data_IF_896681541243
#
_entry.id   IF_896681541243
#
_cell.length_a   1.000
_cell.length_b   1.000
_cell.length_c   1.000
_cell.angle_alpha   90.00
_cell.angle_beta   90.00
_cell.angle_gamma   90.00
#
_symmetry.space_group_name_H-M   'P 1'
#
loop_
_entity.id
_entity.type
_entity.pdbx_description
1 polymer ?
#
# COMPACT_ATOMS: atom_id res chain seq x y z
N UNK A 1 89.17 -15.96 -56.50
CA UNK A 1 89.97 -14.76 -56.41
C UNK A 1 89.16 -13.07 -55.69
N UNK A 2 89.65 -13.35 -54.26
CA UNK A 2 89.35 -12.04 -53.45
C UNK A 2 90.08 -11.03 -54.04
N UNK A 3 89.45 -9.95 -54.47
CA UNK A 3 90.28 -8.78 -53.95
C UNK A 3 89.50 -7.77 -54.10
N UNK A 4 89.37 -6.76 -52.32
CA UNK A 4 89.36 -5.75 -51.93
C UNK A 4 89.42 -4.99 -53.17
N UNK A 5 89.28 -3.57 -53.70
CA UNK A 5 88.18 -2.08 -52.61
C UNK A 5 88.54 -1.39 -53.07
N UNK A 6 88.00 -0.20 -51.96
CA UNK A 6 87.70 1.34 -52.35
C UNK A 6 87.13 2.05 -52.32
N UNK A 7 86.53 3.00 -51.34
CA UNK A 7 85.09 4.06 -51.35
C UNK A 7 85.98 5.59 -52.48
N UNK A 8 84.87 6.22 -52.74
CA UNK A 8 85.32 7.64 -52.85
C UNK A 8 83.62 7.83 -52.40
N UNK A 9 83.65 9.62 -52.22
CA UNK A 9 82.06 10.06 -51.14
C UNK A 9 81.57 11.31 -52.41
N UNK A 10 80.25 11.12 -52.09
CA UNK A 10 79.74 12.57 -52.76
C UNK A 10 78.41 13.05 -52.09
N UNK A 11 77.91 13.78 -51.46
CA UNK A 11 77.65 15.16 -51.14
C UNK A 11 75.82 14.72 -50.81
N UNK A 12 75.85 15.67 -49.61
CA UNK A 12 74.57 16.47 -49.77
C UNK A 12 73.45 15.93 -50.50
N UNK A 13 72.15 15.32 -49.23
CA UNK A 13 71.02 15.95 -49.70
C UNK A 13 70.54 16.39 -47.88
N UNK A 14 70.10 16.90 -48.09
CA UNK A 14 69.59 18.01 -46.62
C UNK A 14 67.68 17.65 -46.99
N UNK A 15 67.63 16.40 -46.61
CA UNK A 15 66.19 16.35 -46.01
C UNK A 15 65.39 16.83 -44.66
N UNK A 16 64.32 17.98 -45.13
CA UNK A 16 63.66 18.54 -44.18
C UNK A 16 63.00 17.81 -43.52
N UNK A 17 63.48 17.76 -41.68
CA UNK A 17 62.80 16.89 -40.95
C UNK A 17 61.35 18.12 -40.48
N UNK A 18 60.67 17.58 -41.12
CA UNK A 18 58.90 17.82 -41.01
C UNK A 18 58.43 17.39 -39.89
N UNK A 19 57.87 17.28 -38.95
CA UNK A 19 58.17 16.64 -37.60
C UNK A 19 56.41 15.72 -38.31
N UNK A 20 56.15 15.06 -37.79
CA UNK A 20 55.35 14.12 -38.48
C UNK A 20 53.96 14.73 -37.21
N UNK A 21 53.22 15.06 -37.85
CA UNK A 21 51.88 15.13 -37.35
C UNK A 21 51.69 13.95 -36.55
N UNK A 22 51.47 13.43 -35.68
CA UNK A 22 51.41 12.28 -34.64
C UNK A 22 49.53 12.26 -34.84
N UNK A 23 48.42 11.43 -35.90
CA UNK A 23 47.09 11.74 -36.11
C UNK A 23 46.59 11.95 -34.92
N UNK A 24 45.50 13.17 -34.43
CA UNK A 24 44.56 12.60 -33.35
C UNK A 24 44.22 11.77 -32.66
N UNK A 25 44.78 12.39 -31.32
CA UNK A 25 43.87 11.74 -30.06
C UNK A 25 42.90 11.72 -30.06
N UNK A 26 42.12 11.11 -30.47
CA UNK A 26 40.56 10.87 -29.98
C UNK A 26 40.58 10.76 -28.59
N UNK A 27 39.54 11.46 -28.00
CA UNK A 27 39.39 11.96 -26.71
C UNK A 27 39.39 10.66 -26.07
N UNK A 28 40.13 10.41 -25.23
CA UNK A 28 40.36 9.08 -24.33
C UNK A 28 38.90 8.47 -23.53
N UNK A 29 38.21 9.69 -23.19
CA UNK A 29 36.88 9.13 -22.98
C UNK A 29 35.97 8.23 -23.74
N UNK A 30 36.07 8.36 -25.03
CA UNK A 30 35.11 7.70 -25.70
C UNK A 30 36.62 5.62 -26.37
N UNK A 31 37.67 6.07 -25.87
CA UNK A 31 38.78 4.88 -26.03
C UNK A 31 37.73 3.44 -25.41
N UNK A 32 37.99 2.44 -26.14
CA UNK A 32 37.27 1.14 -26.04
C UNK A 32 38.33 0.40 -24.68
N UNK A 33 39.20 0.87 -24.70
CA UNK A 33 40.27 0.34 -23.22
C UNK A 33 39.81 1.42 -22.02
N UNK A 34 38.98 2.63 -22.62
CA UNK A 34 38.61 3.80 -21.60
C UNK A 34 37.71 3.40 -20.25
N UNK A 35 38.09 3.67 -19.42
CA UNK A 35 36.78 3.86 -18.01
C UNK A 35 35.35 3.90 -18.55
N UNK A 36 34.78 5.16 -19.60
CA UNK A 36 33.30 5.11 -19.65
C UNK A 36 33.08 3.91 -20.54
N UNK A 37 33.87 3.35 -21.19
CA UNK A 37 33.51 1.78 -21.78
C UNK A 37 33.19 0.60 -21.10
N UNK A 38 33.74 0.66 -19.81
CA UNK A 38 33.55 -0.46 -18.81
C UNK A 38 33.00 -0.43 -18.23
N UNK A 39 32.56 1.57 -17.54
CA UNK A 39 31.40 1.91 -16.93
C UNK A 39 29.99 1.35 -17.71
N UNK A 40 29.48 1.68 -18.93
CA UNK A 40 28.70 2.01 -19.79
C UNK A 40 28.59 0.36 -19.72
N UNK A 41 29.54 -0.63 -19.89
CA UNK A 41 29.68 -1.87 -20.06
C UNK A 41 28.95 -2.70 -19.33
N UNK A 42 29.30 -2.47 -18.07
CA UNK A 42 29.08 -2.58 -16.56
C UNK A 42 27.46 -2.40 -16.41
N UNK A 43 27.05 -1.03 -16.54
CA UNK A 43 25.80 -1.19 -16.52
C UNK A 43 24.66 -1.30 -17.06
N UNK A 44 24.75 -1.74 -18.74
CA UNK A 44 24.30 -2.47 -19.93
C UNK A 44 24.33 -4.14 -19.32
N UNK A 45 24.95 -4.19 -18.51
CA UNK A 45 25.10 -5.84 -18.24
C UNK A 45 24.50 -6.20 -17.33
N UNK A 46 24.39 -5.07 -16.38
CA UNK A 46 23.45 -5.00 -15.27
C UNK A 46 21.74 -4.69 -15.59
N UNK A 47 21.72 -3.95 -16.24
CA UNK A 47 20.56 -3.62 -16.93
C UNK A 47 19.81 -5.08 -17.51
N UNK A 48 20.71 -5.32 -18.56
CA UNK A 48 20.15 -6.81 -19.17
C UNK A 48 19.59 -7.94 -18.12
N UNK A 49 20.30 -8.25 -17.33
CA UNK A 49 20.73 -9.36 -16.06
C UNK A 49 19.45 -9.00 -15.38
N UNK A 50 19.48 -7.76 -14.97
CA UNK A 50 18.13 -7.22 -14.38
C UNK A 50 16.72 -7.58 -15.36
N UNK A 51 16.50 -7.10 -16.88
CA UNK A 51 15.64 -7.59 -17.56
C UNK A 51 15.45 -9.45 -17.37
N UNK A 52 16.72 -9.66 -17.99
CA UNK A 52 16.64 -11.44 -17.85
C UNK A 52 16.05 -12.38 -16.85
N UNK A 53 16.43 -10.82 -15.13
CA UNK A 53 15.88 -11.92 -14.08
C UNK A 53 14.32 -11.84 -14.00
N UNK A 54 14.09 -10.45 -14.29
CA UNK A 54 12.35 -10.15 -14.12
C UNK A 54 11.83 -11.43 -15.08
N UNK A 55 12.53 -11.23 -16.55
CA UNK A 55 11.81 -12.62 -17.63
C UNK A 55 11.56 -13.93 -16.70
N UNK A 56 12.71 -14.32 -16.34
CA UNK A 56 12.41 -15.73 -16.02
C UNK A 56 11.76 -15.74 -14.60
N UNK A 57 11.83 -15.00 -13.85
CA UNK A 57 10.60 -14.79 -12.27
C UNK A 57 9.51 -14.72 -12.78
N UNK A 58 8.97 -14.21 -14.07
CA UNK A 58 7.64 -14.05 -14.71
C UNK A 58 7.73 -15.43 -15.42
N UNK A 59 8.31 -16.00 -16.11
CA UNK A 59 7.95 -17.28 -16.63
C UNK A 59 8.41 -18.33 -16.14
N UNK A 60 9.30 -18.27 -15.43
CA UNK A 60 8.64 -19.68 -14.58
C UNK A 60 7.93 -20.33 -13.85
N UNK A 61 6.79 -19.62 -12.97
CA UNK A 61 5.78 -20.44 -12.42
C UNK A 61 5.23 -20.54 -13.63
N UNK A 62 4.91 -19.90 -14.86
CA UNK A 62 3.65 -20.56 -15.38
C UNK A 62 4.29 -22.24 -16.50
N UNK A 63 5.22 -22.98 -15.95
CA UNK A 63 5.64 -23.80 -16.64
C UNK A 63 5.13 -25.12 -15.23
N UNK A 64 4.62 -24.48 -14.14
CA UNK A 64 4.04 -25.16 -12.73
C UNK A 64 3.05 -24.09 -12.68
N UNK A 65 2.09 -24.23 -13.76
CA UNK A 65 0.45 -23.94 -13.78
C UNK A 65 0.26 -22.94 -13.17
N UNK A 66 1.07 -21.94 -12.98
CA UNK A 66 0.48 -20.40 -13.07
C UNK A 66 -0.49 -19.99 -14.04
N UNK A 67 -0.97 -18.92 -14.25
CA UNK A 67 -1.80 -18.09 -15.21
C UNK A 67 -0.86 -16.63 -14.64
N UNK A 68 -0.74 -15.76 -15.85
CA UNK A 68 -0.17 -14.70 -15.93
C UNK A 68 -1.23 -13.78 -16.46
N UNK A 69 -1.24 -12.55 -15.88
CA UNK A 69 -2.95 -11.55 -16.01
C UNK A 69 -1.90 -10.06 -15.95
N UNK A 70 -2.48 -9.08 -17.05
CA UNK A 70 -1.09 -8.09 -16.99
C UNK A 70 -2.51 -6.83 -16.23
N UNK A 71 -1.47 -6.20 -15.70
CA UNK A 71 -2.27 -5.34 -15.07
C UNK A 71 -3.06 -3.96 -15.97
N UNK A 72 -3.78 -2.99 -16.41
CA UNK A 72 -4.32 -2.18 -17.59
C UNK A 72 -4.58 -0.88 -16.69
N UNK A 73 -5.24 -0.85 -15.52
CA UNK A 73 -5.95 0.05 -14.56
C UNK A 73 -5.17 0.32 -13.33
N UNK A 74 -5.46 1.48 -12.85
CA UNK A 74 -4.94 1.67 -11.50
C UNK A 74 -5.96 1.87 -10.58
N UNK A 75 -6.91 1.16 -10.74
CA UNK A 75 -8.02 0.67 -9.38
C UNK A 75 -7.33 -0.01 -8.48
N UNK A 76 -6.15 -0.61 -8.65
CA UNK A 76 -5.45 -1.10 -7.51
C UNK A 76 -3.93 -0.98 -7.14
N UNK A 77 -4.25 0.96 -7.42
CA UNK A 77 -3.07 1.37 -6.31
C UNK A 77 -3.10 1.51 -4.80
N UNK A 78 -2.19 2.28 -4.38
CA UNK A 78 -0.84 2.35 -4.75
C UNK A 78 0.16 0.83 -5.02
N UNK A 79 -0.71 -0.46 -4.83
CA UNK A 79 -0.29 -1.63 -3.90
C UNK A 79 0.45 -2.32 -5.52
N UNK A 80 -0.37 -2.26 -6.52
CA UNK A 80 -0.10 -1.93 -8.19
C UNK A 80 -0.50 -1.64 -9.09
N UNK A 81 0.17 -1.27 -10.05
CA UNK A 81 0.05 -0.36 -10.94
C UNK A 81 -0.17 -0.85 -12.51
N UNK A 82 -0.62 0.04 -13.26
CA UNK A 82 -0.54 -0.58 -14.60
C UNK A 82 1.07 -0.71 -15.33
N UNK A 83 0.74 -1.87 -16.24
CA UNK A 83 1.90 -2.69 -16.49
C UNK A 83 2.46 -3.33 -16.01
N UNK A 84 2.04 -4.00 -14.58
CA UNK A 84 2.68 -5.23 -13.90
C UNK A 84 1.58 -6.50 -13.89
N UNK A 85 2.65 -7.32 -14.24
CA UNK A 85 1.95 -8.60 -14.37
C UNK A 85 1.88 -9.55 -13.05
N UNK A 86 0.70 -9.85 -12.70
CA UNK A 86 -0.15 -10.82 -11.82
C UNK A 86 -0.04 -12.36 -12.14
N UNK A 87 0.62 -13.41 -11.42
CA UNK A 87 0.83 -14.52 -11.44
C UNK A 87 -0.44 -15.17 -10.43
N UNK A 88 -1.72 -15.63 -11.02
CA UNK A 88 -2.52 -16.69 -10.32
C UNK A 88 -2.52 -18.13 -10.14
N UNK A 89 -2.43 -18.79 -9.33
CA UNK A 89 -2.89 -20.25 -9.43
C UNK A 89 -4.81 -20.36 -9.33
N UNK A 90 -5.03 -21.29 -10.05
CA UNK A 90 -6.33 -21.97 -10.19
C UNK A 90 -6.26 -21.94 -8.30
N UNK A 91 -8.16 -21.36 -8.23
CA UNK A 91 -8.29 -21.39 -6.57
C UNK A 91 -9.73 -22.82 -6.79
N UNK A 92 -9.46 -23.96 -6.43
CA UNK A 92 -10.12 -25.23 -6.24
C UNK A 92 -11.50 -24.60 -5.59
N UNK A 93 -12.77 -25.20 -5.96
CA UNK A 93 -14.20 -24.69 -5.82
C UNK A 93 -14.29 -24.84 -4.07
N UNK A 94 -13.91 -26.34 -3.73
CA UNK A 94 -13.79 -26.48 -2.29
C UNK A 94 -12.32 -25.72 -1.19
N UNK A 95 -12.16 -25.06 -1.87
CA UNK A 95 -10.50 -24.28 -0.71
C UNK A 95 -11.52 -23.21 -0.35
N UNK A 96 -10.80 -23.01 1.13
CA UNK A 96 -11.62 -21.83 1.82
C UNK A 96 -11.45 -20.13 0.73
N UNK A 97 -11.66 -19.58 0.82
CA UNK A 97 -12.00 -18.23 0.27
C UNK A 97 -10.70 -17.14 1.16
N UNK A 98 -9.65 -16.90 1.17
CA UNK A 98 -9.26 -16.01 2.00
C UNK A 98 -9.69 -14.21 1.70
N UNK A 99 -10.59 -13.59 2.91
CA UNK A 99 -10.78 -12.68 3.46
C UNK A 99 -9.57 -11.78 2.92
N UNK A 100 -9.51 -10.85 2.42
CA UNK A 100 -8.51 -9.98 2.04
C UNK A 100 -7.47 -10.26 1.04
N UNK A 101 -7.82 -11.34 0.39
CA UNK A 101 -6.86 -11.86 -0.79
C UNK A 101 -7.24 -11.32 -1.58
N UNK A 102 -6.46 -11.16 -2.78
CA UNK A 102 -6.89 -10.67 -4.24
C UNK A 102 -7.30 -11.77 -5.52
N UNK A 103 -8.26 -12.03 -5.89
CA UNK A 103 -8.72 -12.80 -6.47
C UNK A 103 -8.76 -11.68 -8.11
N UNK A 104 -8.85 -13.39 -8.86
CA UNK A 104 -9.05 -12.87 -10.32
C UNK A 104 -10.40 -13.45 -10.93
N UNK A 105 -11.55 -12.49 -11.62
CA UNK A 105 -12.89 -13.20 -12.00
C UNK A 105 -13.21 -12.81 -13.31
N UNK A 106 -14.33 -13.32 -13.54
CA UNK A 106 -15.21 -12.20 -14.89
C UNK A 106 -15.89 -11.22 -14.55
N UNK A 107 -15.56 -10.21 -14.94
CA UNK A 107 -16.48 -9.02 -14.89
C UNK A 107 -17.44 -8.32 -15.48
N UNK A 108 -18.66 -7.75 -15.65
CA UNK A 108 -19.32 -7.30 -17.08
C UNK A 108 -18.51 -5.65 -17.61
N UNK A 109 -18.37 -5.54 -18.32
CA UNK A 109 -17.29 -4.83 -19.36
C UNK A 109 -18.70 -3.95 -19.68
N UNK A 110 -18.49 -2.57 -19.98
CA UNK A 110 -19.30 -1.19 -20.07
C UNK A 110 -19.73 -1.65 -21.51
N UNK A 111 -19.27 -1.99 -22.10
CA UNK A 111 -19.96 -2.63 -23.94
C UNK A 111 -20.69 -3.93 -24.20
N UNK A 112 -21.33 -4.59 -22.72
CA UNK A 112 -21.03 -5.80 -23.14
C UNK A 112 -21.24 -7.30 -22.87
N UNK A 113 -19.30 -6.93 -22.79
CA UNK A 113 -18.71 -8.27 -23.02
C UNK A 113 -18.25 -8.81 -21.65
N UNK A 114 -17.51 -9.85 -21.32
CA UNK A 114 -16.78 -10.22 -19.56
C UNK A 114 -15.00 -9.40 -20.17
N UNK A 115 -14.66 -8.99 -19.16
CA UNK A 115 -13.23 -8.93 -18.95
C UNK A 115 -12.28 -9.45 -17.84
N UNK A 116 -11.98 -9.69 -17.44
CA UNK A 116 -11.10 -10.23 -16.11
C UNK A 116 -10.79 -9.07 -15.34
N UNK A 117 -11.10 -9.29 -14.46
CA UNK A 117 -10.61 -8.05 -12.95
C UNK A 117 -10.42 -9.10 -11.60
N UNK A 118 -9.26 -8.21 -11.20
CA UNK A 118 -8.60 -9.12 -10.01
C UNK A 118 -8.86 -7.74 -8.99
N UNK A 119 -9.89 -8.15 -8.25
CA UNK A 119 -10.14 -7.39 -7.25
C UNK A 119 -9.78 -7.81 -5.45
N UNK A 120 -9.81 -6.79 -4.60
CA UNK A 120 -9.38 -8.03 -3.54
C UNK A 120 -10.66 -7.96 -2.44
N UNK A 121 -11.08 -9.36 -2.24
CA UNK A 121 -11.90 -9.57 -1.53
C UNK A 121 -12.06 -8.99 0.10
N UNK A 122 -13.00 -7.97 0.30
CA UNK A 122 -13.36 -7.18 1.51
C UNK A 122 -13.62 -7.81 2.59
N UNK A 123 -14.96 -8.49 2.11
CA UNK A 123 -16.18 -8.87 3.14
C UNK A 123 -16.88 -9.70 2.31
N UNK A 124 -17.48 -11.22 2.93
CA UNK A 124 -18.59 -11.91 3.05
C UNK A 124 -19.69 -11.00 1.81
N UNK A 125 -20.42 -11.71 1.29
CA UNK A 125 -21.89 -10.80 0.36
C UNK A 125 -22.74 -11.24 1.55
N UNK A 126 -23.67 -10.94 0.50
CA UNK A 126 -25.07 -11.16 1.78
C UNK A 126 -25.96 -12.71 1.93
N UNK A 127 -25.43 -13.44 0.90
CA UNK A 127 -25.39 -15.13 0.94
C UNK A 127 -24.17 -15.77 1.40
N UNK A 128 -24.50 -16.90 2.09
CA UNK A 128 -22.98 -17.44 2.76
C UNK A 128 -21.86 -18.50 1.56
N UNK A 129 -22.23 -17.80 -0.12
CA UNK A 129 -21.16 -18.16 -0.82
C UNK A 129 -21.14 -16.85 -1.82
N UNK A 130 -21.54 -15.91 -1.36
CA UNK A 130 -21.08 -14.49 -2.25
C UNK A 130 -19.75 -13.72 -0.85
N UNK A 131 -19.14 -13.19 -2.19
CA UNK A 131 -18.16 -12.40 -1.48
C UNK A 131 -18.08 -11.12 -2.23
N UNK A 132 -17.94 -9.72 -1.33
CA UNK A 132 -18.03 -8.18 -2.02
C UNK A 132 -16.13 -7.90 -2.30
N UNK A 133 -16.25 -7.58 -3.47
CA UNK A 133 -15.11 -7.59 -4.01
C UNK A 133 -14.91 -6.10 -4.40
N UNK A 134 -13.28 -5.63 -3.80
CA UNK A 134 -13.04 -4.06 -3.98
C UNK A 134 -11.75 -3.57 -4.76
N UNK A 135 -11.52 -2.62 -5.90
CA UNK A 135 -10.23 -2.03 -6.17
C UNK A 135 -9.90 -1.12 -5.15
N UNK A 136 -8.37 -1.58 -4.86
CA UNK A 136 -7.57 -1.00 -3.44
C UNK A 136 -7.48 0.56 -3.87
N UNK A 137 -7.54 1.32 -5.27
CA UNK A 137 -7.64 2.54 -5.31
C UNK A 137 -9.58 2.81 -5.18
N UNK A 138 -10.12 2.46 -5.41
CA UNK A 138 -11.60 2.45 -5.96
C UNK A 138 -12.18 3.26 -4.23
N UNK A 139 -13.10 4.46 -4.28
CA UNK A 139 -13.63 4.81 -2.90
C UNK A 139 -14.80 3.39 -2.57
N UNK A 140 -15.62 2.75 -3.53
CA UNK A 140 -16.58 1.94 -3.23
C UNK A 140 -16.66 0.67 -3.75
N UNK A 141 -17.28 -0.33 -2.91
CA UNK A 141 -16.87 -1.82 -3.55
C UNK A 141 -17.77 -2.33 -4.34
N UNK A 142 -17.41 -3.17 -4.87
CA UNK A 142 -18.35 -3.32 -6.84
C UNK A 142 -19.36 -3.71 -6.04
N UNK A 143 -20.41 -3.24 -6.93
CA UNK A 143 -21.75 -3.30 -6.91
C UNK A 143 -22.51 -5.03 -6.97
N UNK A 144 -21.47 -5.98 -7.55
CA UNK A 144 -21.88 -7.01 -7.34
C UNK A 144 -21.05 -7.89 -6.74
N UNK A 145 -21.84 -8.72 -6.24
CA UNK A 145 -21.49 -9.67 -5.65
C UNK A 145 -21.13 -11.00 -5.99
N UNK A 146 -20.14 -11.19 -5.65
CA UNK A 146 -19.11 -12.31 -6.79
C UNK A 146 -19.28 -13.43 -5.96
N UNK A 147 -19.75 -14.71 -6.88
CA UNK A 147 -20.02 -15.62 -6.17
C UNK A 147 -19.09 -16.83 -6.67
N UNK A 148 -18.92 -17.95 -5.93
CA UNK A 148 -18.01 -19.25 -5.96
C UNK A 148 -17.35 -18.85 -7.20
N UNK A 149 -18.57 -19.77 -8.14
CA UNK A 149 -18.24 -19.70 -9.67
C UNK A 149 -17.38 -18.91 -10.14
N UNK A 150 -17.86 -17.58 -10.24
CA UNK A 150 -17.21 -16.60 -10.73
C UNK A 150 -16.03 -16.12 -10.71
N UNK A 151 -14.88 -16.89 -9.73
CA UNK A 151 -13.57 -16.76 -8.67
C UNK A 151 -12.99 -18.42 -10.02
N UNK A 152 -12.28 -17.45 -10.90
CA UNK A 152 -11.32 -18.40 -11.46
C UNK A 152 -9.86 -18.70 -10.95
N UNK A 153 -9.10 -17.97 -10.21
CA UNK A 153 -8.11 -18.09 -9.42
C UNK A 153 -8.16 -16.87 -8.20
N UNK A 154 -6.26 -16.94 -7.71
CA UNK A 154 -5.36 -15.94 -6.81
C UNK A 154 -4.79 -15.88 -6.86
N UNK A 155 -4.15 -14.75 -6.79
CA UNK A 155 -3.30 -13.91 -7.51
C UNK A 155 -1.92 -14.69 -6.13
N UNK A 156 -0.98 -15.30 -6.33
CA UNK A 156 0.67 -15.24 -6.12
C UNK A 156 1.37 -14.57 -5.47
N UNK A 157 1.92 -14.35 -6.70
CA UNK A 157 2.67 -13.52 -7.59
C UNK A 157 2.66 -12.13 -8.39
N UNK A 158 3.45 -10.77 -7.50
CA UNK A 158 3.11 -10.12 -8.54
C UNK A 158 5.01 -9.56 -9.34
N UNK A 159 5.25 -9.31 -10.51
CA UNK A 159 6.03 -8.93 -11.32
C UNK A 159 5.99 -7.64 -11.40
N UNK A 160 6.71 -6.44 -11.40
CA UNK A 160 6.57 -5.55 -11.79
C UNK A 160 7.10 -4.98 -12.68
N UNK A 161 6.62 -4.30 -13.79
CA UNK A 161 6.86 -3.39 -14.69
C UNK A 161 7.35 -4.85 -16.00
N UNK A 162 7.15 -5.57 -15.85
CA UNK A 162 6.95 -6.51 -16.84
C UNK A 162 6.03 -6.77 -18.22
N UNK A 163 5.14 -6.45 -17.80
CA UNK A 163 3.89 -6.35 -18.55
C UNK A 163 3.89 -4.72 -19.10
N UNK A 164 4.54 -3.76 -19.35
CA UNK A 164 4.39 -2.37 -20.06
C UNK A 164 4.49 -2.84 -21.18
N UNK A 165 5.61 -3.62 -22.01
CA UNK A 165 5.32 -3.67 -23.45
C UNK A 165 4.17 -4.23 -24.07
N UNK A 166 3.33 -5.38 -23.27
CA UNK A 166 1.79 -5.68 -23.68
C UNK A 166 1.19 -4.81 -23.77
N UNK A 167 1.03 -4.06 -22.64
CA UNK A 167 0.22 -2.74 -22.83
C UNK A 167 0.53 -1.54 -23.38
N UNK A 168 1.64 -1.13 -23.85
CA UNK A 168 2.22 -0.19 -25.08
C UNK A 168 1.71 -0.70 -26.41
N UNK A 169 1.59 -2.28 -26.92
CA UNK A 169 1.27 -2.24 -27.50
C UNK A 169 -0.07 -2.36 -27.50
N UNK A 170 -0.75 -3.27 -26.85
CA UNK A 170 -2.62 -3.14 -26.47
C UNK A 170 -2.80 -1.80 -26.87
N UNK A 171 -2.12 -0.84 -26.20
CA UNK A 171 -2.93 0.94 -26.31
C UNK A 171 -2.39 1.56 -27.33
N UNK A 172 -2.09 0.53 -28.17
CA UNK A 172 -1.42 1.27 -29.83
C UNK A 172 -0.31 2.86 -29.54
N UNK A 173 0.95 2.90 -27.84
CA UNK A 173 1.53 3.50 -27.61
C UNK A 173 2.80 3.20 -28.37
N UNK A 174 3.22 3.29 -29.37
CA UNK A 174 4.42 2.62 -30.24
C UNK A 174 5.54 3.68 -29.79
N UNK A 175 5.32 4.76 -29.33
CA UNK A 175 6.62 5.54 -29.01
C UNK A 175 7.48 5.14 -27.40
N UNK A 176 6.84 4.83 -26.38
CA UNK A 176 7.48 4.43 -25.27
C UNK A 176 8.24 3.05 -25.54
N UNK A 177 7.32 1.87 -26.18
CA UNK A 177 7.61 0.26 -27.03
C UNK A 177 8.94 0.64 -27.95
N UNK A 178 9.05 1.71 -29.04
CA UNK A 178 9.76 1.67 -29.93
C UNK A 178 11.19 2.16 -29.23
N UNK A 179 11.04 3.41 -28.11
CA UNK A 179 11.94 4.04 -27.34
C UNK A 179 12.55 2.59 -26.31
N UNK A 180 12.01 1.95 -25.60
CA UNK A 180 12.60 0.59 -24.72
C UNK A 180 13.48 0.13 -25.59
N UNK A 181 12.63 -0.99 -26.77
CA UNK A 181 13.27 -1.31 -27.60
C UNK A 181 15.01 -1.07 -28.01
N UNK A 182 14.64 0.10 -28.63
CA UNK A 182 16.08 0.75 -29.00
C UNK A 182 16.85 0.91 -27.79
N UNK A 183 16.20 1.44 -26.52
CA UNK A 183 16.75 1.54 -25.47
C UNK A 183 17.71 -0.17 -24.83
N UNK A 184 16.77 -0.92 -24.88
CA UNK A 184 17.40 -2.58 -25.00
C UNK A 184 18.33 -2.90 -25.50
N UNK A 185 18.47 -2.11 -27.38
CA UNK A 185 18.99 -2.76 -28.23
C UNK A 185 20.77 -1.72 -27.86
N UNK A 186 20.29 -0.59 -27.82
CA UNK A 186 21.18 -0.62 -27.27
C UNK A 186 22.92 -0.62 -26.19
N UNK A 187 21.75 -1.12 -25.30
CA UNK A 187 22.24 -1.92 -23.85
C UNK A 187 23.13 -3.15 -24.57
N UNK A 188 22.38 -3.84 -25.50
CA UNK A 188 23.32 -5.20 -25.99
C UNK A 188 24.20 -4.72 -26.92
N UNK A 189 24.06 -3.79 -27.70
CA UNK A 189 25.16 -3.30 -28.45
C UNK A 189 26.44 -2.85 -27.65
N UNK A 190 26.28 -2.52 -26.42
CA UNK A 190 27.21 -1.42 -25.56
C UNK A 190 27.91 -2.79 -24.67
N UNK A 191 27.33 -3.74 -24.43
CA UNK A 191 27.77 -5.08 -23.71
C UNK A 191 28.33 -5.86 -24.23
N UNK A 192 28.29 -5.99 -25.90
CA UNK A 192 29.23 -6.62 -27.17
C UNK A 192 30.42 -5.99 -27.25
N UNK A 193 30.31 -4.54 -27.77
CA UNK A 193 31.54 -3.61 -27.90
C UNK A 193 32.21 -3.37 -26.54
N UNK A 194 31.66 -3.31 -25.49
CA UNK A 194 32.92 -3.37 -23.91
C UNK A 194 33.12 -4.73 -23.89
N UNK A 195 33.20 -5.39 -24.50
CA UNK A 195 33.56 -7.16 -23.92
C UNK A 195 35.35 -6.95 -24.50
N UNK A 196 35.90 -7.71 -23.56
CA UNK A 196 37.66 -7.61 -24.01
C UNK A 196 37.14 -8.76 -25.16
N UNK A 197 38.00 -7.73 -26.18
CA UNK A 197 38.50 -9.13 -27.46
C UNK A 197 40.17 -9.50 -26.78
N UNK A 198 39.87 -10.92 -26.45
CA UNK A 198 40.99 -11.54 -26.28
C UNK A 198 42.28 -11.01 -27.92
N UNK A 199 43.24 -10.30 -27.11
CA UNK A 199 44.05 -9.90 -28.47
C UNK A 199 44.60 -10.74 -28.98
N UNK A 200 44.94 -11.36 -30.06
CA UNK A 200 45.19 -12.76 -30.90
C UNK A 200 46.61 -12.86 -30.66
N UNK A 201 47.43 -12.10 -30.20
CA UNK A 201 48.91 -11.94 -29.88
C UNK A 201 49.50 -13.07 -28.95
N UNK A 202 48.36 -14.29 -28.49
CA UNK A 202 48.77 -15.41 -28.03
C UNK A 202 48.46 -16.67 -28.79
N UNK A 203 49.25 -17.43 -30.01
CA UNK A 203 48.95 -18.22 -30.77
C UNK A 203 48.52 -19.41 -29.78
N UNK A 204 47.82 -20.44 -29.99
CA UNK A 204 47.64 -21.21 -29.47
C UNK A 204 48.12 -22.55 -30.57
N UNK A 205 48.58 -23.72 -29.17
CA UNK A 205 49.60 -24.88 -30.15
C UNK A 205 48.14 -25.74 -30.50
N UNK A 206 48.26 -26.67 -31.55
CA UNK A 206 47.31 -27.03 -31.97
C UNK A 206 46.85 -28.05 -31.39
N UNK A 207 45.47 -28.16 -30.63
CA UNK A 207 45.17 -29.52 -29.78
C UNK A 207 43.75 -29.08 -29.17
N UNK A 208 42.23 -29.87 -29.76
CA UNK A 208 41.25 -30.08 -29.21
C UNK A 208 40.35 -28.71 -29.30
N UNK A 209 39.83 -28.63 -30.42
CA UNK A 209 38.43 -28.14 -30.66
C UNK A 209 37.62 -28.01 -29.56
N UNK A 210 37.28 -27.77 -28.72
CA UNK A 210 36.08 -27.72 -27.51
C UNK A 210 35.44 -26.19 -28.07
N UNK A 211 34.19 -26.37 -28.89
CA UNK A 211 33.36 -25.37 -29.34
C UNK A 211 32.85 -25.06 -27.80
N UNK A 212 33.70 -23.86 -27.14
CA UNK A 212 32.80 -23.24 -26.19
C UNK A 212 31.91 -21.87 -26.94
N UNK A 213 30.11 -22.37 -26.60
CA UNK A 213 29.76 -21.27 -26.99
C UNK A 213 30.15 -19.94 -26.58
N UNK A 214 29.91 -18.92 -27.19
CA UNK A 214 30.15 -17.36 -26.75
C UNK A 214 29.61 -17.34 -25.98
N UNK A 215 29.57 -16.73 -24.78
CA UNK A 215 28.25 -16.70 -23.66
C UNK A 215 27.47 -14.99 -23.67
N UNK A 216 28.25 -14.79 -25.06
CA UNK A 216 27.43 -13.41 -25.61
C UNK A 216 25.94 -13.89 -26.39
N UNK A 217 26.40 -14.89 -27.17
CA UNK A 217 25.13 -15.20 -27.89
C UNK A 217 23.77 -15.97 -27.19
N UNK A 218 24.30 -16.71 -25.42
CA UNK A 218 23.52 -16.95 -24.47
C UNK A 218 22.65 -15.91 -24.06
N UNK A 219 23.39 -14.67 -23.77
CA UNK A 219 22.56 -13.73 -23.22
C UNK A 219 21.65 -13.09 -24.51
N UNK A 220 21.65 -12.90 -25.58
CA UNK A 220 20.86 -11.92 -27.02
C UNK A 220 19.76 -13.03 -26.94
N UNK A 221 19.52 -14.24 -27.07
CA UNK A 221 18.30 -14.96 -27.41
C UNK A 221 17.16 -15.18 -26.30
N UNK A 222 17.41 -14.81 -24.71
CA UNK A 222 17.05 -14.65 -24.00
C UNK A 222 15.72 -13.38 -23.93
N UNK A 223 16.31 -12.40 -24.26
CA UNK A 223 16.06 -11.26 -24.45
C UNK A 223 14.35 -11.43 -25.28
N UNK A 224 14.66 -11.79 -26.65
CA UNK A 224 13.85 -12.01 -27.79
C UNK A 224 12.55 -13.49 -27.06
N UNK A 225 12.86 -14.02 -25.77
CA UNK A 225 12.28 -14.40 -25.41
C UNK A 225 10.81 -13.94 -24.55
N UNK A 226 11.08 -12.99 -24.29
CA UNK A 226 10.46 -11.88 -23.59
C UNK A 226 9.43 -11.61 -24.28
N UNK A 227 9.80 -10.78 -25.50
CA UNK A 227 8.22 -10.85 -26.29
C UNK A 227 7.69 -12.09 -26.42
N UNK A 228 7.93 -13.26 -26.84
CA UNK A 228 6.98 -14.27 -27.21
C UNK A 228 6.63 -14.82 -25.68
N UNK A 229 6.81 -14.72 -24.58
CA UNK A 229 6.38 -15.27 -23.37
C UNK A 229 4.97 -14.08 -23.13
N UNK A 230 5.36 -12.74 -23.38
CA UNK A 230 4.27 -12.22 -23.02
C UNK A 230 2.98 -11.95 -24.37
N UNK A 231 3.12 -12.38 -25.13
CA UNK A 231 2.67 -12.48 -26.62
C UNK A 231 1.23 -13.69 -26.21
N UNK A 232 1.71 -14.99 -25.16
CA UNK A 232 0.89 -15.65 -25.34
C UNK A 232 -0.36 -15.59 -23.85
N UNK A 233 0.03 -14.12 -23.61
CA UNK A 233 -0.77 -14.13 -21.84
C UNK A 233 -2.24 -13.28 -22.24
N UNK A 234 -2.91 -14.65 -21.77
CA UNK A 234 -4.83 -14.10 -22.31
C UNK A 234 -5.05 -12.73 -21.42
N UNK A 235 -6.38 -12.49 -21.63
CA UNK A 235 -6.52 -11.21 -21.63
C UNK A 235 -6.63 -10.23 -20.37
N UNK A 236 -6.62 -9.23 -20.16
CA UNK A 236 -6.46 -8.34 -19.25
C UNK A 236 -6.91 -8.42 -17.90
N UNK A 237 -6.24 -8.28 -16.28
CA UNK A 237 -6.54 -7.87 -15.45
C UNK A 237 -5.86 -7.62 -14.03
N UNK A 238 -6.78 -6.38 -13.74
CA UNK A 238 -6.16 -5.48 -12.65
C UNK A 238 -6.00 -6.06 -11.47
N UNK A 239 -5.14 -6.36 -10.36
CA UNK A 239 -5.09 -6.35 -9.49
C UNK A 239 -3.91 -6.26 -8.17
N UNK A 240 -4.29 -6.40 -6.87
CA UNK A 240 -3.57 -5.55 -5.38
C UNK A 240 -2.61 -7.28 -4.99
N UNK A 241 -1.80 -7.22 -4.19
CA UNK A 241 -1.43 -7.92 -3.07
C UNK A 241 -1.10 -7.73 -1.99
N UNK A 242 -1.13 -8.54 -1.21
CA UNK A 242 -0.83 -8.75 0.90
C UNK A 242 0.11 -9.75 0.67
N UNK A 243 1.77 -9.29 0.93
CA UNK A 243 2.18 -10.01 1.34
C UNK A 243 2.79 -11.30 1.99
N UNK A 244 3.77 -12.05 1.35
CA UNK A 244 4.93 -12.59 1.92
C UNK A 244 5.63 -13.67 1.12
N UNK A 245 7.07 -13.28 0.89
CA UNK A 245 8.00 -14.46 0.78
C UNK A 245 9.32 -14.25 1.85
N UNK A 246 9.04 -15.47 2.52
CA UNK A 246 10.33 -15.61 3.28
C UNK A 246 11.21 -16.47 3.39
N UNK A 247 12.36 -15.91 3.11
CA UNK A 247 13.67 -16.88 2.91
C UNK A 247 14.48 -16.57 4.56
N UNK A 248 15.08 -17.53 4.48
CA UNK A 248 16.22 -18.19 5.83
C UNK A 248 16.93 -16.57 6.33
N UNK A 249 17.51 -15.86 5.16
CA UNK A 249 18.53 -15.06 5.66
C UNK A 249 18.41 -13.84 5.65
N UNK A 250 17.32 -12.72 5.48
CA UNK A 250 16.55 -11.94 5.27
C UNK A 250 15.14 -11.16 5.68
N UNK A 251 14.96 -10.24 6.78
CA UNK A 251 13.32 -10.04 6.77
C UNK A 251 13.94 -8.34 6.24
N UNK A 252 13.41 -8.02 5.54
CA UNK A 252 13.15 -6.60 4.77
C UNK A 252 11.61 -6.44 5.19
N UNK A 253 11.32 -5.55 6.23
CA UNK A 253 10.57 -4.96 6.73
C UNK A 253 9.77 -2.88 7.01
N UNK A 254 9.42 -3.10 5.72
CA UNK A 254 9.11 -1.62 5.69
C UNK A 254 8.11 -1.46 7.00
N UNK A 255 8.68 -0.93 8.04
CA UNK A 255 7.86 -0.10 9.16
C UNK A 255 6.34 -0.03 9.10
N UNK A 256 4.82 -0.93 9.24
CA UNK A 256 4.15 0.36 9.60
C UNK A 256 3.80 0.85 10.43
N UNK A 257 4.50 1.81 10.60
CA UNK A 257 4.01 3.34 11.91
C UNK A 257 2.73 3.02 11.82
N UNK A 258 2.01 2.42 12.63
CA UNK A 258 0.07 2.11 12.62
C UNK A 258 0.00 4.13 12.35
N UNK A 259 -0.47 4.63 11.38
CA UNK A 259 -1.70 5.60 11.55
C UNK A 259 -2.81 5.66 12.10
N UNK A 260 -2.60 6.41 13.62
CA UNK A 260 -3.77 6.12 14.37
C UNK A 260 -5.09 6.46 13.37
N UNK A 261 -5.99 5.77 12.66
CA UNK A 261 -7.02 6.43 11.91
C UNK A 261 -8.36 5.78 12.51
N UNK A 262 -9.17 6.61 12.40
CA UNK A 262 -10.60 6.24 12.69
C UNK A 262 -10.89 5.50 11.14
N UNK A 263 -10.61 5.53 10.46
CA UNK A 263 -11.35 5.08 9.13
C UNK A 263 -12.64 5.51 8.73
N UNK A 264 -13.42 4.70 8.12
CA UNK A 264 -14.71 4.58 8.33
C UNK A 264 -15.16 5.19 9.55
N UNK A 265 -14.71 4.87 10.39
CA UNK A 265 -15.69 5.77 11.80
C UNK A 265 -15.28 7.04 11.81
N UNK A 266 -14.65 7.87 10.76
CA UNK A 266 -14.92 9.40 10.73
C UNK A 266 -16.24 9.75 10.03
N UNK A 267 -16.98 9.22 9.39
CA UNK A 267 -18.22 9.66 8.87
C UNK A 267 -19.26 9.67 9.83
N UNK A 268 -19.04 9.15 11.03
CA UNK A 268 -19.90 8.78 12.28
C UNK A 268 -19.64 9.49 13.50
N UNK A 269 -20.46 10.50 13.80
CA UNK A 269 -20.44 11.38 15.31
C UNK A 269 -20.84 10.15 16.35
N UNK A 270 -21.84 9.36 15.87
CA UNK A 270 -22.19 8.18 17.24
C UNK A 270 -22.29 6.68 16.20
N UNK A 271 -21.67 5.87 16.79
CA UNK A 271 -21.71 4.50 16.28
C UNK A 271 -22.11 3.42 17.56
N UNK A 272 -22.76 2.50 17.25
CA UNK A 272 -23.30 1.50 18.09
C UNK A 272 -23.32 0.04 17.92
N UNK A 273 -22.83 -0.73 18.58
CA UNK A 273 -23.31 -2.26 18.28
C UNK A 273 -24.58 -2.51 18.34
N UNK A 274 -25.41 -2.48 19.48
CA UNK A 274 -26.58 -2.83 19.68
C UNK A 274 -28.20 -2.22 19.78
N UNK A 275 -27.84 -0.57 20.01
CA UNK A 275 -29.07 0.39 19.99
C UNK A 275 -27.89 1.56 20.30
N UNK A 276 -28.89 2.42 19.23
CA UNK A 276 -28.46 3.85 19.90
C UNK A 276 -30.01 4.42 20.66
N UNK A 277 -30.02 5.16 21.66
CA UNK A 277 -31.27 5.83 22.27
C UNK A 277 -31.55 7.10 23.11
N UNK A 278 -32.23 7.31 22.46
CA UNK A 278 -32.21 8.86 23.32
C UNK A 278 -33.60 8.51 24.44
N UNK A 279 -32.88 8.62 25.59
CA UNK A 279 -33.55 8.09 26.87
C UNK A 279 -34.69 9.54 27.51
N UNK A 280 -34.63 10.45 26.51
CA UNK A 280 -35.76 11.57 27.24
C UNK A 280 -37.00 11.45 27.01
N UNK A 281 -37.84 11.89 27.74
CA UNK A 281 -39.38 12.06 27.30
C UNK A 281 -39.69 12.59 26.27
N UNK A 282 -40.26 11.73 25.59
CA UNK A 282 -40.65 12.14 24.12
C UNK A 282 -39.80 12.80 22.96
N UNK A 283 -38.23 12.27 23.54
CA UNK A 283 -37.03 12.43 22.68
C UNK A 283 -36.49 13.91 22.60
N UNK A 284 -37.13 14.50 23.09
CA UNK A 284 -36.87 16.34 23.05
C UNK A 284 -35.18 16.59 23.46
N UNK A 285 -35.04 17.62 23.31
CA UNK A 285 -33.07 18.19 23.44
C UNK A 285 -31.82 17.62 22.96
N UNK A 286 -32.14 16.48 22.55
CA UNK A 286 -30.43 16.07 21.80
C UNK A 286 -30.67 16.51 20.41
N UNK A 287 -29.68 16.92 20.33
CA UNK A 287 -29.50 17.07 18.52
C UNK A 287 -27.81 16.74 18.20
N UNK A 288 -27.48 16.25 17.03
CA UNK A 288 -26.22 15.18 16.80
C UNK A 288 -26.09 16.04 15.21
N UNK A 289 -25.30 16.33 15.41
CA UNK A 289 -24.34 17.07 14.10
C UNK A 289 -23.37 16.05 13.48
N UNK A 290 -23.88 15.46 12.44
CA UNK A 290 -23.49 13.98 11.99
C UNK A 290 -24.25 12.88 11.95
N UNK A 291 -23.39 11.98 10.75
CA UNK A 291 -24.12 10.65 10.96
C UNK A 291 -23.93 9.68 11.92
N UNK A 292 -25.25 9.20 12.43
CA UNK A 292 -25.27 8.18 13.46
C UNK A 292 -25.53 6.18 12.48
N UNK A 293 -24.89 5.53 13.11
CA UNK A 293 -24.88 4.32 12.50
C UNK A 293 -24.77 3.28 14.19
N UNK A 294 -25.52 1.94 13.62
CA UNK A 294 -25.79 0.94 14.56
C UNK A 294 -25.54 -0.53 13.67
N UNK A 295 -24.41 -1.26 14.32
CA UNK A 295 -24.45 -2.08 13.53
C UNK A 295 -23.48 -3.41 14.54
N UNK A 296 -24.23 -4.89 14.57
CA UNK A 296 -25.47 -5.35 13.99
C UNK A 296 -26.48 -5.00 14.30
N UNK A 297 -26.64 -4.29 15.52
CA UNK A 297 -27.84 -4.06 15.59
C UNK A 297 -28.82 -3.04 14.83
N UNK A 298 -30.32 -2.81 15.03
CA UNK A 298 -30.85 -1.56 14.39
C UNK A 298 -32.18 -0.83 14.82
N UNK A 299 -31.11 -0.71 16.16
CA UNK A 299 -32.26 0.16 17.41
C UNK A 299 -31.98 1.29 17.45
N UNK A 300 -32.26 2.28 16.53
CA UNK A 300 -32.44 3.75 16.51
C UNK A 300 -33.74 4.29 17.75
N UNK A 301 -33.36 4.41 18.30
CA UNK A 301 -35.00 5.04 19.39
C UNK A 301 -35.09 5.97 20.26
N UNK A 302 -35.86 7.61 19.99
CA UNK A 302 -36.25 8.67 20.75
C UNK A 302 -35.47 10.31 19.61
N UNK A 303 -34.95 9.84 18.56
CA UNK A 303 -34.65 10.66 17.63
C UNK A 303 -35.98 11.37 16.71
N UNK A 304 -35.76 12.57 16.55
CA UNK A 304 -36.76 12.55 15.26
C UNK A 304 -36.37 12.99 14.10
N UNK A 305 -36.51 13.22 13.06
CA UNK A 305 -35.79 13.43 11.73
C UNK A 305 -35.10 14.55 11.77
N UNK A 306 -35.47 15.73 12.74
CA UNK A 306 -34.39 16.77 12.74
C UNK A 306 -33.91 16.82 13.66
N UNK A 307 -33.43 16.04 14.78
CA UNK A 307 -32.44 15.85 15.80
C UNK A 307 -30.91 15.45 14.76
N UNK A 308 -31.01 14.63 13.93
CA UNK A 308 -30.01 14.55 13.21
C UNK A 308 -29.50 14.61 11.92
N UNK A 309 -29.01 15.53 11.41
CA UNK A 309 -28.25 16.55 10.80
C UNK A 309 -27.74 15.45 9.01
N UNK A 310 -27.00 14.37 9.70
CA UNK A 310 -25.99 13.50 8.93
C UNK A 310 -27.12 12.06 8.72
N UNK A 311 -26.76 11.71 8.16
CA UNK A 311 -27.20 10.05 7.85
C UNK A 311 -27.55 9.26 8.65
N UNK A 312 -28.48 8.29 8.95
CA UNK A 312 -28.76 7.45 9.83
C UNK A 312 -28.73 5.84 9.16
N UNK A 313 -27.44 5.14 9.94
CA UNK A 313 -27.13 3.84 9.12
C UNK A 313 -27.43 2.68 10.35
N UNK A 314 -28.69 1.87 9.51
CA UNK A 314 -29.16 0.68 10.68
C UNK A 314 -28.63 -0.60 9.67
N UNK A 315 -27.45 -0.97 10.26
CA UNK A 315 -27.20 -2.26 9.51
C UNK A 315 -26.32 -2.34 8.10
N UNK A 316 -26.34 -1.46 7.90
CA UNK A 316 -25.97 -0.73 6.38
C UNK A 316 -24.47 -1.67 5.97
N UNK A 317 -23.99 -1.77 5.12
CA UNK A 317 -22.70 -1.91 4.59
C UNK A 317 -22.06 -0.96 5.50
N UNK A 318 -22.01 0.91 5.39
CA UNK A 318 -20.98 1.52 5.74
C UNK A 318 -21.14 1.62 7.36
N UNK A 319 -21.71 1.06 8.00
CA UNK A 319 -22.31 0.72 9.27
C UNK A 319 -21.41 -0.20 10.06
N UNK A 320 -21.68 -1.26 9.17
CA UNK A 320 -21.33 -2.57 9.28
C UNK A 320 -19.30 -2.46 9.47
N UNK A 321 -18.77 -1.70 8.36
CA UNK A 321 -17.28 -1.59 7.93
C UNK A 321 -17.22 -0.34 8.91
N UNK A 322 -17.65 0.38 9.62
CA UNK A 322 -17.09 1.63 10.31
C UNK A 322 -16.69 1.23 11.50
N UNK A 323 -17.58 0.06 12.12
CA UNK A 323 -17.42 -0.59 12.88
C UNK A 323 -16.32 -0.95 13.21
N UNK A 324 -15.77 -2.44 11.83
CA UNK A 324 -14.78 -3.34 11.78
C UNK A 324 -13.90 -2.25 11.81
N UNK A 325 -13.58 -0.84 11.43
CA UNK A 325 -12.70 -0.17 11.34
C UNK A 325 -12.28 0.55 12.73
N UNK A 326 -13.53 0.82 13.79
CA UNK A 326 -13.51 1.15 15.28
C UNK A 326 -12.80 0.07 15.55
N UNK A 327 -12.89 -1.20 15.58
CA UNK A 327 -12.45 -2.13 16.45
C UNK A 327 -11.01 -2.08 16.28
N UNK A 328 -10.41 -2.47 14.95
CA UNK A 328 -9.45 -1.99 14.81
C UNK A 328 -8.81 -0.99 15.57
N UNK A 329 -9.13 0.15 15.36
CA UNK A 329 -8.80 1.58 15.84
C UNK A 329 -8.19 0.96 17.51
N UNK A 330 -9.57 0.12 18.39
CA UNK A 330 -9.44 -0.06 19.15
C UNK A 330 -8.34 -0.66 19.76
N UNK A 331 -7.98 -1.97 18.85
CA UNK A 331 -6.80 -2.57 19.03
C UNK A 331 -5.51 -1.85 18.99
N UNK A 332 -5.47 -1.31 17.86
CA UNK A 332 -3.90 -0.38 17.66
C UNK A 332 -3.91 0.63 18.91
N UNK A 333 -5.05 1.43 19.40
CA UNK A 333 -4.63 2.21 20.71
C UNK A 333 -4.00 1.04 21.78
N UNK A 334 -4.78 0.18 21.71
CA UNK A 334 -4.45 -0.85 23.12
C UNK A 334 -2.79 -0.98 22.92
N UNK A 335 -2.47 -1.19 21.85
CA UNK A 335 -1.16 -1.94 21.48
C UNK A 335 -0.26 -1.34 21.46
N UNK A 336 -0.33 0.16 21.65
CA UNK A 336 0.70 1.94 21.76
C UNK A 336 1.15 1.36 23.13
N UNK A 337 2.54 1.86 23.34
CA UNK A 337 3.67 1.20 24.36
C UNK A 337 3.06 2.66 25.37
N UNK A 338 2.69 2.38 26.74
CA UNK A 338 1.86 3.53 27.52
C UNK A 338 3.20 4.62 27.90
N UNK A 339 2.82 5.58 28.00
CA UNK A 339 3.98 6.53 28.09
C UNK A 339 4.06 7.06 30.14
N UNK A 340 2.62 6.56 30.91
CA UNK A 340 2.62 6.77 31.90
C UNK A 340 1.25 6.06 32.42
N UNK A 341 0.63 6.15 33.99
CA UNK A 341 0.33 5.20 34.42
C UNK A 341 -1.19 6.56 34.59
N UNK A 342 -2.31 6.02 34.19
CA UNK A 342 -3.42 7.04 34.70
C UNK A 342 -3.68 6.90 36.18
N UNK A 343 -4.10 8.82 37.05
CA UNK A 343 -4.44 8.25 38.30
C UNK A 343 -5.83 7.70 38.42
N UNK A 344 -6.41 7.50 39.78
CA UNK A 344 -8.04 7.20 39.50
C UNK A 344 -8.58 8.11 39.19
N UNK A 345 -8.28 9.58 39.71
CA UNK A 345 -8.98 10.86 39.14
C UNK A 345 -8.17 11.87 38.38
N UNK A 346 -8.51 11.67 37.42
CA UNK A 346 -7.77 12.68 36.43
C UNK A 346 -8.26 13.97 36.46
N UNK A 347 -7.10 14.99 36.63
CA UNK A 347 -6.88 16.25 37.21
C UNK A 347 -5.94 17.14 36.43
N UNK A 348 -6.27 18.59 36.32
CA UNK A 348 -5.68 19.28 35.96
C UNK A 348 -4.91 19.38 34.45
N UNK A 349 -3.57 19.36 34.20
CA UNK A 349 -2.80 19.68 33.13
C UNK A 349 -2.98 18.07 32.44
N UNK A 350 -3.03 17.76 31.05
CA UNK A 350 -2.69 16.45 30.48
C UNK A 350 -1.72 16.71 29.68
N UNK A 351 0.07 15.90 29.45
CA UNK A 351 0.61 16.04 28.40
C UNK A 351 0.43 15.44 27.40
N UNK A 352 0.86 15.71 26.29
CA UNK A 352 0.52 14.35 25.24
C UNK A 352 1.10 12.87 25.58
N UNK A 353 0.45 11.88 25.12
CA UNK A 353 1.17 10.21 25.70
C UNK A 353 0.01 9.35 25.42
N UNK A 354 -0.02 8.58 26.33
CA UNK A 354 -0.81 7.06 26.66
C UNK A 354 -0.91 6.97 27.91
N UNK A 355 -1.72 7.38 28.51
CA UNK A 355 -1.96 7.40 29.99
C UNK A 355 -2.63 5.60 30.03
N UNK A 356 -2.45 4.96 31.06
CA UNK A 356 -2.62 3.59 31.12
C UNK A 356 -3.03 3.32 32.38
N UNK A 357 -4.32 3.11 32.83
CA UNK A 357 -5.04 2.61 33.66
C UNK A 357 -5.23 0.69 34.13
N UNK A 358 -5.32 0.04 34.41
CA UNK A 358 -6.16 -1.25 34.86
C UNK A 358 -6.94 -1.35 35.54
N UNK A 359 -7.69 -0.48 36.43
CA UNK A 359 -8.65 0.05 37.30
C UNK A 359 -9.30 0.79 36.49
N UNK A 360 -10.45 1.52 37.26
CA UNK A 360 -11.38 2.31 36.86
C UNK A 360 -10.75 3.94 36.62
N UNK A 361 -10.93 5.08 35.91
CA UNK A 361 -10.70 6.15 35.78
C UNK A 361 -11.81 7.23 36.00
N UNK A 362 -11.99 8.04 36.62
CA UNK A 362 -13.21 9.12 36.81
C UNK A 362 -12.21 10.83 36.33
N UNK A 363 -13.07 11.12 35.22
CA UNK A 363 -12.69 12.38 35.29
C UNK A 363 -13.57 13.40 35.58
N UNK A 364 -13.02 14.81 36.53
CA UNK A 364 -13.54 15.47 37.50
C UNK A 364 -13.18 16.36 37.40
N UNK A 365 -14.10 17.80 37.62
CA UNK A 365 -13.36 19.13 37.10
C UNK A 365 -12.95 19.35 35.82
N UNK A 366 -12.14 20.51 35.85
CA UNK A 366 -11.66 20.94 34.54
C UNK A 366 -10.24 20.01 34.24
N UNK A 367 -10.20 19.52 32.85
CA UNK A 367 -8.79 18.64 32.70
C UNK A 367 -8.74 19.34 31.33
N UNK A 368 -6.90 19.78 31.45
CA UNK A 368 -7.15 20.71 29.95
C UNK A 368 -5.90 19.29 29.36
N UNK A 369 -5.99 19.60 28.06
CA UNK A 369 -5.20 19.23 27.46
C UNK A 369 -4.01 19.83 26.47
N UNK A 370 -2.71 19.70 26.87
CA UNK A 370 -1.69 21.03 26.64
C UNK A 370 -1.09 20.34 25.63
N UNK A 371 -1.22 20.39 24.17
CA UNK A 371 0.00 19.67 23.05
C UNK A 371 1.23 20.73 23.16
N UNK A 372 1.63 21.40 23.88
CA UNK A 372 2.66 21.92 23.53
C UNK A 372 3.14 22.66 22.56
N UNK A 373 2.42 23.00 21.81
CA UNK A 373 2.17 23.85 20.39
C UNK A 373 2.20 23.52 19.03
N UNK A 374 2.51 21.89 19.75
CA UNK A 374 2.19 21.04 17.97
C UNK A 374 1.11 20.11 18.00
N UNK A 375 0.11 20.39 16.87
CA UNK A 375 -0.93 19.88 16.85
C UNK A 375 -1.15 18.39 16.48
N UNK A 376 0.04 17.83 15.84
CA UNK A 376 -0.15 16.52 15.95
C UNK A 376 0.09 15.61 16.62
N UNK A 377 0.05 16.11 18.22
CA UNK A 377 0.52 15.27 19.49
C UNK A 377 -0.54 14.47 19.72
N UNK A 378 -0.70 13.11 20.30
CA UNK A 378 -1.94 12.81 20.56
C UNK A 378 -2.16 11.97 21.93
N UNK A 379 -3.35 12.07 22.50
CA UNK A 379 -3.32 11.60 23.93
C UNK A 379 -4.51 10.72 23.87
N UNK A 380 -3.74 9.67 24.88
CA UNK A 380 -4.80 8.49 24.98
C UNK A 380 -5.19 8.19 26.61
N UNK A 381 -6.12 8.36 26.72
CA UNK A 381 -6.71 7.64 28.22
C UNK A 381 -7.56 6.30 28.13
N UNK A 382 -6.37 5.74 29.16
CA UNK A 382 -7.09 4.40 28.95
C UNK A 382 -7.97 3.68 30.28
N UNK A 383 -8.74 2.93 30.62
CA UNK A 383 -9.11 2.39 31.46
C UNK A 383 -10.18 1.44 32.03
N UNK A 384 -10.29 0.33 32.76
CA UNK A 384 -11.51 -0.55 32.94
C UNK A 384 -12.81 -0.21 32.43
N UNK A 385 -12.93 1.17 33.57
CA UNK A 385 -13.95 1.98 32.68
C UNK A 385 -13.80 3.32 33.15
N UNK A 386 -14.71 4.25 32.45
CA UNK A 386 -14.37 5.47 32.22
C UNK A 386 -15.47 6.67 32.32
N UNK A 387 -15.33 7.19 33.61
CA UNK A 387 -16.70 8.33 34.38
C UNK A 387 -16.10 9.68 34.53
N UNK A 388 -16.69 10.35 33.57
CA UNK A 388 -17.02 12.10 34.06
C UNK A 388 -17.72 12.21 34.84
N UNK A 389 -17.50 12.51 35.86
CA UNK A 389 -18.29 13.83 36.78
C UNK A 389 -18.86 14.16 36.41
N UNK A 390 -20.09 14.73 37.06
CA UNK A 390 -21.29 15.70 37.01
C UNK A 390 -20.13 17.31 36.62
N UNK A 391 -20.61 17.52 35.81
CA UNK A 391 -19.74 19.15 35.22
C UNK A 391 -18.38 18.77 35.23
N UNK A 392 -17.90 17.77 34.95
CA UNK A 392 -16.71 17.55 34.08
C UNK A 392 -16.68 18.27 32.55
N UNK A 393 -15.60 19.17 32.41
CA UNK A 393 -14.94 19.55 31.23
C UNK A 393 -13.62 19.58 30.93
N UNK A 394 -13.50 19.10 29.70
CA UNK A 394 -12.41 18.81 28.40
C UNK A 394 -12.01 20.27 27.86
N UNK A 395 -11.13 20.49 28.66
CA UNK A 395 -10.32 21.71 27.73
C UNK A 395 -9.33 21.79 26.90
N UNK A 396 -9.32 22.59 26.26
CA UNK A 396 -7.97 22.13 24.75
C UNK A 396 -7.01 23.54 25.12
N UNK A 397 -6.14 23.68 25.25
CA UNK A 397 -4.67 23.95 25.07
C UNK A 397 -3.59 23.77 23.84
N UNK A 398 -2.95 25.40 23.52
CA UNK A 398 -2.02 25.19 22.63
C UNK A 398 -1.84 24.39 21.71
N UNK A 399 -2.70 24.39 20.68
CA UNK A 399 -2.86 23.66 19.33
C UNK A 399 -3.62 22.26 19.79
N UNK A 400 -3.84 22.09 20.77
CA UNK A 400 -4.84 20.02 21.06
C UNK A 400 -6.04 20.21 20.21
N UNK A 401 -5.81 19.15 19.60
CA UNK A 401 -7.79 18.95 18.54
C UNK A 401 -8.14 17.76 19.50
N UNK A 402 -9.73 18.21 19.31
CA UNK A 402 -10.89 16.90 19.74
C UNK A 402 -10.51 15.65 18.63
N UNK A 403 -9.57 15.62 17.73
CA UNK A 403 -9.25 14.19 16.48
C UNK A 403 -8.79 13.72 17.53
N UNK A 404 -7.48 14.16 17.84
CA UNK A 404 -6.63 13.52 18.57
C UNK A 404 -6.50 13.10 20.00
N UNK A 405 -7.42 13.05 20.71
CA UNK A 405 -7.79 13.02 22.21
C UNK A 405 -8.58 11.80 21.69
N UNK A 406 -8.22 10.58 22.62
CA UNK A 406 -8.57 9.10 22.77
C UNK A 406 -9.09 8.64 23.91
N UNK A 407 -10.74 8.79 24.25
CA UNK A 407 -10.90 8.28 26.22
C UNK A 407 -11.23 6.35 25.31
N UNK A 408 -10.45 5.84 25.89
CA UNK A 408 -10.77 4.29 25.63
C UNK A 408 -10.98 3.43 26.91
N UNK A 409 -12.28 2.75 26.82
CA UNK A 409 -12.63 1.64 28.26
C UNK A 409 -12.98 0.69 27.84
N UNK A 410 -12.65 -0.75 28.43
CA UNK A 410 -12.59 -1.60 28.75
C UNK A 410 -13.87 -2.26 28.98
N UNK A 411 -15.02 -1.71 29.45
CA UNK A 411 -15.93 -1.78 29.37
C UNK A 411 -16.99 -0.44 29.23
N UNK A 412 -17.46 0.13 30.26
CA UNK A 412 -18.31 1.24 29.77
C UNK A 412 -17.61 2.85 30.08
N UNK A 413 -18.18 3.52 29.23
CA UNK A 413 -18.02 4.88 29.49
C UNK A 413 -19.19 5.55 29.83
N UNK A 414 -19.44 6.42 30.97
CA UNK A 414 -20.54 7.28 31.51
C UNK A 414 -19.92 8.53 31.31
N UNK A 415 -20.46 10.00 30.89
CA UNK A 415 -20.65 10.95 31.10
C UNK A 415 -21.71 11.41 32.26
N UNK A 416 -21.64 12.35 33.54
CA UNK A 416 -22.44 12.88 34.13
C UNK A 416 -22.82 13.86 33.77
N UNK A 417 -23.92 14.52 34.38
CA UNK A 417 -24.96 15.62 34.29
C UNK A 417 -23.92 17.16 33.14
N UNK A 418 -24.37 17.98 32.75
CA UNK A 418 -23.58 19.07 32.53
C UNK A 418 -22.09 18.74 32.22
N UNK A 419 -21.31 17.65 31.55
CA UNK A 419 -20.38 17.63 31.23
C UNK A 419 -19.75 17.53 30.11
N UNK A 420 -18.79 18.63 29.50
CA UNK A 420 -18.07 19.60 28.43
C UNK A 420 -16.97 18.47 28.09
N UNK A 421 -17.22 17.57 26.76
CA UNK A 421 -16.25 16.71 26.26
C UNK A 421 -15.72 17.19 25.29
N UNK A 422 -14.69 16.78 24.86
CA UNK A 422 -14.10 16.62 23.70
C UNK A 422 -12.96 15.79 23.27
N UNK A 423 -13.18 15.17 22.23
CA UNK A 423 -12.65 13.94 21.79
C UNK A 423 -13.45 12.50 21.32
N UNK A 424 -12.80 11.41 21.17
CA UNK A 424 -13.28 10.36 20.58
C UNK A 424 -13.42 9.47 22.11
N UNK A 425 -14.59 9.64 22.14
CA UNK A 425 -15.31 8.40 23.59
C UNK A 425 -15.14 7.00 22.30
N UNK A 426 -14.32 6.12 22.92
CA UNK A 426 -14.51 4.41 22.65
C UNK A 426 -14.46 3.11 23.96
N UNK A 427 -15.48 3.12 23.51
CA UNK A 427 -15.98 1.84 24.91
C UNK A 427 -16.06 0.29 24.35
N UNK A 428 -15.78 -0.55 24.89
CA UNK A 428 -15.78 -1.81 24.24
C UNK A 428 -17.37 -2.08 25.07
N UNK A 429 -17.50 -1.96 25.83
CA UNK A 429 -19.27 -2.40 26.28
C UNK A 429 -20.18 -0.47 26.00
N UNK A 430 -20.73 -0.23 27.01
CA UNK A 430 -21.87 0.74 26.79
C UNK A 430 -21.38 2.12 27.33
N UNK A 431 -22.00 2.85 26.11
CA UNK A 431 -21.97 4.81 26.68
C UNK A 431 -22.62 5.01 26.81
N UNK A 432 -22.89 6.44 27.89
CA UNK A 432 -24.20 6.52 28.38
C UNK A 432 -23.39 7.91 28.37
N UNK A 433 -24.31 9.23 27.64
CA UNK A 433 -23.97 10.86 28.66
C UNK A 433 -25.45 11.27 28.62
N UNK A 434 -25.03 11.46 30.03
CA UNK A 434 -26.16 12.15 30.62
C UNK A 434 -26.63 14.06 30.47
N UNK A 435 -27.69 14.25 31.12
CA UNK A 435 -28.33 15.20 30.61
C UNK A 435 -27.69 16.87 30.63
N UNK A 436 -28.12 17.16 29.81
CA UNK A 436 -26.70 18.80 29.78
C UNK A 436 -25.45 18.74 29.25
N UNK A 437 -25.22 17.74 29.24
CA UNK A 437 -24.27 17.35 28.28
C UNK A 437 -23.34 17.52 26.67
N UNK A 438 -22.25 18.17 26.62
CA UNK A 438 -21.91 18.17 25.24
C UNK A 438 -20.73 17.55 24.49
N UNK A 439 -20.92 16.99 23.97
CA UNK A 439 -19.59 16.42 22.75
C UNK A 439 -19.48 16.92 21.59
N UNK A 440 -18.30 17.79 21.76
CA UNK A 440 -17.16 18.00 20.06
C UNK A 440 -16.46 16.73 19.97
N UNK A 441 -17.23 15.39 19.28
CA UNK A 441 -16.15 14.40 19.24
C UNK A 441 -17.25 13.47 18.57
N UNK A 442 -16.52 12.46 18.91
CA UNK A 442 -17.43 11.16 18.82
C UNK A 442 -17.98 9.87 20.34
N UNK A 443 -18.52 9.60 20.06
CA UNK A 443 -19.20 8.77 20.76
C UNK A 443 -18.98 7.16 20.18
N UNK A 444 -18.20 6.13 20.50
CA UNK A 444 -18.51 4.52 19.27
C UNK A 444 -18.35 3.48 20.97
N UNK A 445 -19.27 2.26 20.57
CA UNK A 445 -19.38 1.77 21.40
C UNK A 445 -19.50 0.24 20.41
N UNK A 446 -18.27 -0.87 20.62
CA UNK A 446 -17.63 -1.42 20.07
C UNK A 446 -18.70 -2.88 20.05
N UNK A 447 -19.08 -3.26 21.23
CA UNK A 447 -20.25 -4.19 21.78
C UNK A 447 -21.46 -3.98 22.48
N UNK A 448 -21.94 -2.63 23.09
CA UNK A 448 -22.86 -2.06 23.52
C UNK A 448 -23.34 -1.51 22.89
N UNK A 449 -24.47 -0.57 23.79
CA UNK A 449 -25.05 0.74 23.20
C UNK A 449 -24.56 1.63 23.32
N UNK A 450 -25.52 3.38 22.53
CA UNK A 450 -25.08 4.68 22.74
C UNK A 450 -26.35 5.07 23.68
N UNK A 451 -26.31 5.30 24.38
CA UNK A 451 -27.28 6.07 25.60
C UNK A 451 -26.96 7.91 25.31
N UNK A 452 -28.20 8.24 25.36
CA UNK A 452 -27.95 9.90 25.19
C UNK A 452 -29.70 10.34 26.28
N UNK A 453 -29.21 11.57 26.92
CA UNK A 453 -30.19 12.12 27.29
C UNK A 453 -30.15 13.86 27.57
N UNK A 454 -30.77 14.04 26.73
CA UNK A 454 -30.81 15.64 26.42
C UNK A 454 -29.14 16.45 26.30
N UNK A 455 -28.63 15.44 25.07
CA UNK A 455 -27.21 15.62 24.64
C UNK A 455 -26.94 16.41 23.30
N UNK A 456 -25.84 17.32 23.41
CA UNK A 456 -25.34 18.36 21.83
C UNK A 456 -24.20 17.52 21.66
N UNK A 457 -24.20 16.51 20.51
CA UNK A 457 -23.49 15.92 19.96
C UNK A 457 -22.45 16.37 18.49
N UNK A 458 -21.92 16.82 18.50
CA UNK A 458 -20.93 17.73 17.24
C UNK A 458 -19.86 17.07 16.90
N UNK A 459 -20.05 16.47 15.17
CA UNK A 459 -18.65 15.87 15.01
C UNK A 459 -17.68 16.89 14.58
N UNK A 460 -15.96 16.49 15.39
CA UNK A 460 -15.12 17.63 15.02
C UNK A 460 -14.55 18.23 13.83
#
# INVERSE_FOLDING_TARGET
>A
MTRTGVCEPAATQAGSTRPEARPDARPAVLSRDGWAAFVLGTLSRCYLSFVVALTVIAALPLAFGFRGSVVQTGSMEPHISPGDLVLSTPLPQDSPIPLGGVVEFWGPAAGGGQHRVVHRIVAPGRTPQEWITKGDANDDADSTALTRDKITGQGRLLVRWVGLPSMWLAGHQYVPLVSWLAGTGAAVWLAAWSWPRDDERRRPAPGRRREHLKPAVAVSVVAVSVAGLVLNASPASSAAFTARTSNVHNTFAAGTWSTLSLGRATSYAILACTRIANAEVLGIGSSITGSIGVSPGTGVTGFWPWDVTGSTDKNTAGAVNARTDALKLYGDLNALAATGTAPSTLTGTVTPGVLRRSGPVTVSGTVTFDAGGDPSRTFVVSGSSLTFAPGATVALKRGAAPDKIFFVSGSTVTAGDGSQLRGVLLANGDVTINRDSTLQGRAISLQGAVTLTRVQVTQP
#
